data_IF_368085992558
#
_entry.id   IF_368085992558
#
_cell.length_a   1.000
_cell.length_b   1.000
_cell.length_c   1.000
_cell.angle_alpha   90.00
_cell.angle_beta   90.00
_cell.angle_gamma   90.00
#
_symmetry.space_group_name_H-M   'P 1'
#
loop_
_entity.id
_entity.type
_entity.pdbx_description
1 polymer ?
#
# COMPACT_ATOMS: atom_id res chain seq x y z
N UNK A 1 15.48 -12.24 -1.70
CA UNK A 1 14.56 -11.41 -2.37
C UNK A 1 13.89 -11.45 -0.64
N UNK A 2 13.65 -10.35 0.12
CA UNK A 2 12.35 -10.14 1.41
C UNK A 2 11.70 -11.38 0.84
N UNK A 3 11.00 -11.68 2.22
CA UNK A 3 9.79 -12.52 1.76
C UNK A 3 8.59 -11.50 1.73
N UNK A 4 7.63 -11.89 0.69
CA UNK A 4 6.46 -11.02 0.10
C UNK A 4 5.72 -10.87 1.56
N UNK A 5 5.59 -11.55 2.61
CA UNK A 5 4.86 -10.73 3.88
C UNK A 5 5.75 -10.02 4.43
N UNK A 6 6.80 -10.32 4.60
CA UNK A 6 7.73 -9.06 5.36
C UNK A 6 7.72 -7.96 4.97
N UNK A 7 7.85 -7.79 3.58
CA UNK A 7 7.25 -6.82 2.83
C UNK A 7 6.15 -5.98 2.96
N UNK A 8 4.94 -6.76 2.81
CA UNK A 8 3.38 -6.57 3.02
C UNK A 8 3.26 -5.62 4.71
N UNK A 9 3.66 -6.59 5.37
CA UNK A 9 3.68 -5.49 6.52
C UNK A 9 4.60 -4.44 7.47
N UNK A 10 5.52 -4.35 6.59
CA UNK A 10 6.41 -2.63 6.29
C UNK A 10 4.94 -1.55 5.82
N UNK A 11 4.53 -1.64 4.63
CA UNK A 11 3.90 -1.13 4.25
C UNK A 11 2.74 -0.73 5.08
N UNK A 12 2.16 -1.97 5.85
CA UNK A 12 0.83 -1.62 6.80
C UNK A 12 1.33 -0.95 8.01
N UNK A 13 2.23 -1.26 8.53
CA UNK A 13 2.98 -0.10 9.19
C UNK A 13 3.31 1.56 9.12
N UNK A 14 3.70 1.42 8.20
CA UNK A 14 3.77 2.71 7.35
C UNK A 14 2.38 3.36 7.01
N UNK A 15 1.33 2.59 6.85
CA UNK A 15 -0.20 3.24 6.70
C UNK A 15 -0.17 3.59 8.58
N UNK A 16 -0.05 2.53 9.58
CA UNK A 16 -0.23 3.25 10.81
C UNK A 16 0.05 4.28 11.40
N UNK A 17 1.49 4.80 11.00
CA UNK A 17 2.24 5.80 11.23
C UNK A 17 1.96 7.25 11.23
N UNK A 18 1.68 7.13 9.40
CA UNK A 18 1.40 8.14 8.51
C UNK A 18 -0.09 8.91 9.10
N UNK A 19 -1.28 7.83 9.38
CA UNK A 19 -2.34 7.78 9.75
C UNK A 19 -2.30 8.45 11.16
N UNK A 20 -1.31 8.16 11.69
CA UNK A 20 -1.32 9.11 13.29
C UNK A 20 -0.85 10.54 13.37
N UNK A 21 0.59 10.28 11.98
CA UNK A 21 0.91 11.64 11.94
C UNK A 21 -0.41 12.74 11.45
N UNK A 22 -0.78 12.18 10.65
CA UNK A 22 -1.92 12.92 9.92
C UNK A 22 -3.24 13.73 10.83
N UNK A 23 -3.49 13.10 12.01
CA UNK A 23 -4.21 13.17 13.20
C UNK A 23 -3.50 14.60 13.98
N UNK A 24 -2.25 14.72 13.66
CA UNK A 24 -1.70 16.03 14.45
C UNK A 24 -1.98 17.22 13.49
N UNK A 25 -2.09 18.28 13.50
CA UNK A 25 -2.36 20.19 13.14
C UNK A 25 -0.55 19.97 12.64
N UNK A 26 -0.51 19.37 11.11
CA UNK A 26 0.51 19.58 10.52
C UNK A 26 0.56 20.70 9.14
N UNK A 27 1.48 21.06 8.96
CA UNK A 27 1.85 22.42 7.69
C UNK A 27 0.98 21.73 6.57
N UNK A 28 0.12 22.39 5.74
CA UNK A 28 -0.33 21.90 4.28
C UNK A 28 0.66 20.99 3.61
N UNK A 29 1.88 21.17 3.49
CA UNK A 29 3.31 20.88 2.73
C UNK A 29 3.46 19.55 3.24
N UNK A 30 3.36 19.10 4.67
CA UNK A 30 3.95 18.07 4.74
C UNK A 30 2.38 16.74 5.19
N UNK A 31 1.37 17.30 4.86
CA UNK A 31 -0.21 16.76 5.04
C UNK A 31 -0.26 16.33 3.65
N UNK A 32 -0.27 17.08 2.41
CA UNK A 32 0.03 16.69 0.79
C UNK A 32 0.85 15.36 0.67
N UNK A 33 2.05 15.69 1.35
CA UNK A 33 3.36 14.14 1.55
C UNK A 33 2.85 12.90 2.43
N UNK A 34 2.32 13.14 3.34
CA UNK A 34 1.64 12.54 4.11
C UNK A 34 0.92 11.21 3.87
N UNK A 35 -0.55 12.40 3.03
CA UNK A 35 -1.48 11.48 1.91
C UNK A 35 -0.63 10.94 0.56
N UNK A 36 0.08 11.37 0.26
CA UNK A 36 1.20 10.67 -0.94
C UNK A 36 1.66 9.21 -0.31
N UNK A 37 2.16 9.13 0.71
CA UNK A 37 2.64 8.43 1.59
C UNK A 37 1.80 6.88 1.67
N UNK A 38 0.86 7.83 2.38
CA UNK A 38 -0.27 6.76 2.13
C UNK A 38 -0.54 5.53 1.35
N UNK A 39 -1.11 6.81 0.32
CA UNK A 39 -1.57 5.88 -0.99
C UNK A 39 -0.34 5.02 -1.81
N UNK A 40 0.53 5.35 -1.48
CA UNK A 40 1.71 4.67 -2.37
C UNK A 40 1.49 3.00 -1.45
N UNK A 41 1.80 3.55 0.19
CA UNK A 41 2.02 2.31 1.26
C UNK A 41 0.50 1.25 1.11
N UNK A 42 -0.47 1.75 0.82
CA UNK A 42 -1.86 1.02 1.01
C UNK A 42 -1.51 0.50 -0.76
N UNK A 43 -1.37 0.91 -1.65
CA UNK A 43 -1.44 0.30 -2.60
C UNK A 43 -0.18 -0.88 -2.63
N UNK A 44 0.81 -0.94 -2.30
CA UNK A 44 1.26 -2.10 -2.44
C UNK A 44 0.90 -3.11 -1.17
N UNK A 45 0.35 -2.67 0.07
CA UNK A 45 -0.34 -3.73 0.68
C UNK A 45 -1.45 -4.52 0.06
N UNK A 46 -2.14 -3.52 -0.37
CA UNK A 46 -3.12 -4.51 -1.29
C UNK A 46 -2.17 -5.36 -2.58
N UNK A 47 -1.46 -5.15 -3.29
CA UNK A 47 -0.66 -5.63 -4.36
C UNK A 47 0.10 -7.20 -3.41
N UNK A 48 0.42 -6.54 -2.32
CA UNK A 48 1.01 -8.03 -1.27
C UNK A 48 0.03 -8.75 -0.93
N UNK A 49 -1.06 -8.18 -0.74
CA UNK A 49 -2.43 -9.05 0.00
C UNK A 49 -2.62 -9.97 -0.51
N UNK A 50 -3.35 -9.13 -1.90
CA UNK A 50 -3.62 -10.14 -2.58
C UNK A 50 -3.67 -11.19 -2.82
N UNK A 51 -4.37 -12.50 -2.44
CA UNK A 51 -4.12 -13.83 -2.88
C UNK A 51 -3.44 -14.40 -4.31
N UNK A 52 -2.55 -14.81 -4.24
CA UNK A 52 -2.10 -15.31 -5.53
C UNK A 52 -2.82 -15.91 -6.73
N UNK A 53 -3.04 -15.53 -8.16
CA UNK A 53 -4.15 -15.69 -8.81
C UNK A 53 -5.68 -14.83 -8.78
N UNK A 54 -5.88 -13.99 -7.26
CA UNK A 54 -6.65 -12.96 -7.54
C UNK A 54 -7.29 -11.92 -8.29
N UNK A 55 -5.75 -11.44 -9.47
CA UNK A 55 -5.47 -10.63 -10.83
C UNK A 55 -6.08 -11.05 -11.40
N UNK A 56 -7.19 -10.58 -11.95
CA UNK A 56 -8.82 -10.46 -12.91
C UNK A 56 -8.05 -9.95 -14.03
N UNK A 57 -6.79 -9.23 -14.06
CA UNK A 57 -6.64 -8.53 -15.33
C UNK A 57 -5.82 -9.65 -16.08
N UNK A 58 -5.29 -11.15 -15.65
CA UNK A 58 -5.07 -11.98 -16.62
C UNK A 58 -6.25 -12.81 -17.05
N UNK A 59 -7.55 -12.75 -16.11
CA UNK A 59 -8.42 -13.42 -17.34
C UNK A 59 -9.20 -13.50 -18.21
N UNK A 60 -8.74 -12.44 -19.46
CA UNK A 60 -9.14 -11.69 -20.08
C UNK A 60 -8.49 -12.05 -21.74
N UNK A 61 -7.35 -12.69 -21.18
CA UNK A 61 -6.36 -13.95 -22.46
C UNK A 61 -5.62 -14.69 -22.36
N UNK A 62 -6.13 -16.01 -21.63
CA UNK A 62 -5.82 -17.13 -22.10
C UNK A 62 -7.16 -17.89 -22.24
N UNK A 63 -6.88 -17.43 -23.63
CA UNK A 63 -7.43 -18.51 -25.06
C UNK A 63 -6.47 -18.89 -26.21
N UNK A 64 -6.01 -19.61 -25.96
CA UNK A 64 -4.77 -20.40 -26.88
C UNK A 64 -4.16 -21.50 -26.51
#
# INVERSE_FOLDING_TARGET
>A
MLATNKIAGAFTAICEEAEKCAKKDLPPKVNKRLRTIISIAKHQSDIRDAKAGSCIAHKKRCRG
#
